data_IF_343099951713
#
_entry.id   IF_343099951713
#
_cell.length_a   1.000
_cell.length_b   1.000
_cell.length_c   1.000
_cell.angle_alpha   90.00
_cell.angle_beta   90.00
_cell.angle_gamma   90.00
#
_symmetry.space_group_name_H-M   'P 1'
#
loop_
_entity.id
_entity.type
_entity.pdbx_description
1 polymer ?
#
# COMPACT_ATOMS: atom_id res chain seq x y z
N UNK A 1 -13.02 35.44 28.94
CA UNK A 1 -13.76 34.34 27.96
C UNK A 1 -14.89 33.52 28.32
N UNK A 2 -14.59 32.90 29.04
CA UNK A 2 -15.62 31.33 29.82
C UNK A 2 -16.97 31.92 31.13
N UNK A 3 -16.37 33.25 30.96
CA UNK A 3 -17.61 33.82 31.86
C UNK A 3 -18.87 34.13 30.82
N UNK A 4 -18.32 34.94 30.22
CA UNK A 4 -18.92 35.96 29.25
C UNK A 4 -19.93 34.73 28.29
N UNK A 5 -19.46 33.60 27.75
CA UNK A 5 -19.97 32.68 27.18
C UNK A 5 -20.98 31.60 28.02
N UNK A 6 -21.09 31.90 29.20
CA UNK A 6 -21.75 31.15 30.23
C UNK A 6 -23.09 32.21 30.34
N UNK A 7 -22.54 33.09 30.24
CA UNK A 7 -23.00 34.29 30.68
C UNK A 7 -24.70 34.56 29.53
N UNK A 8 -24.04 34.65 28.26
CA UNK A 8 -24.75 34.54 27.03
C UNK A 8 -25.80 32.88 26.96
N UNK A 9 -25.26 32.12 27.51
CA UNK A 9 -26.04 30.77 27.18
C UNK A 9 -26.78 30.66 28.16
N UNK A 10 -26.57 31.27 29.44
CA UNK A 10 -27.47 31.45 30.65
C UNK A 10 -29.04 32.36 30.41
N UNK A 11 -28.37 33.89 29.50
CA UNK A 11 -29.75 34.57 29.06
C UNK A 11 -30.59 34.27 27.90
N UNK A 12 -29.56 33.33 26.84
CA UNK A 12 -30.22 32.66 25.57
C UNK A 12 -31.70 31.57 26.54
N UNK A 13 -31.17 31.39 27.45
CA UNK A 13 -32.07 29.67 27.99
C UNK A 13 -33.07 30.59 28.58
N UNK A 14 -32.90 31.63 29.57
CA UNK A 14 -33.94 32.84 30.42
C UNK A 14 -34.98 33.06 29.52
N UNK A 15 -34.57 33.79 28.41
CA UNK A 15 -35.28 34.53 27.02
C UNK A 15 -36.26 33.67 26.08
N UNK A 16 -35.85 32.47 25.89
CA UNK A 16 -36.43 31.27 25.05
C UNK A 16 -37.48 31.24 25.09
N UNK A 17 -38.91 30.64 24.37
CA UNK A 17 -39.68 29.69 24.60
C UNK A 17 -39.19 28.89 24.51
N UNK A 18 -40.14 27.62 24.71
CA UNK A 18 -40.11 26.09 24.72
C UNK A 18 -39.91 25.49 23.52
N UNK A 19 -40.63 26.55 22.27
CA UNK A 19 -40.36 25.91 21.29
C UNK A 19 -39.12 26.28 20.58
N UNK A 20 -38.44 27.31 21.05
CA UNK A 20 -37.11 27.84 20.80
C UNK A 20 -36.13 27.22 21.23
N UNK A 21 -35.88 26.63 22.25
CA UNK A 21 -35.05 25.97 23.33
C UNK A 21 -35.65 24.68 22.74
N UNK A 22 -36.28 23.95 22.19
CA UNK A 22 -36.49 22.75 21.14
C UNK A 22 -35.84 22.92 20.26
N UNK A 23 -35.98 23.93 19.12
CA UNK A 23 -35.51 23.94 18.40
C UNK A 23 -33.47 24.32 17.82
N UNK A 24 -33.18 24.98 19.41
CA UNK A 24 -31.53 25.32 19.51
C UNK A 24 -31.44 23.68 19.33
N UNK A 25 -32.10 22.77 20.66
CA UNK A 25 -31.30 21.63 20.90
C UNK A 25 -31.34 20.44 19.62
N UNK A 26 -32.09 20.40 19.30
CA UNK A 26 -31.82 19.43 18.00
C UNK A 26 -30.92 20.22 16.54
N UNK A 27 -30.86 21.56 16.69
CA UNK A 27 -29.91 22.22 15.74
C UNK A 27 -28.73 21.62 16.66
N UNK A 28 -28.43 21.96 17.96
CA UNK A 28 -27.04 21.40 18.44
C UNK A 28 -26.82 20.02 18.61
N UNK A 29 -27.88 18.97 18.91
CA UNK A 29 -27.84 17.62 18.70
C UNK A 29 -27.08 17.30 17.25
N UNK A 30 -27.88 17.96 15.90
CA UNK A 30 -27.31 17.89 14.66
C UNK A 30 -26.38 18.45 14.34
N UNK A 31 -25.31 19.78 15.29
CA UNK A 31 -24.23 19.78 14.59
C UNK A 31 -23.22 19.16 15.38
N UNK A 32 -23.51 17.96 16.59
CA UNK A 32 -22.43 17.04 17.31
C UNK A 32 -23.07 15.58 16.25
N UNK A 33 -23.97 15.75 15.48
CA UNK A 33 -23.83 14.28 15.10
C UNK A 33 -22.56 14.21 13.58
N UNK A 34 -22.76 16.00 13.13
CA UNK A 34 -22.29 16.44 11.77
C UNK A 34 -20.43 16.51 12.31
N UNK A 35 -20.43 16.79 13.45
CA UNK A 35 -18.81 17.31 14.08
C UNK A 35 -18.07 15.40 14.30
N UNK A 36 -19.07 14.63 14.66
CA UNK A 36 -18.85 13.06 14.68
C UNK A 36 -18.73 12.11 13.67
N UNK A 37 -19.44 13.01 12.66
CA UNK A 37 -19.30 12.41 11.65
C UNK A 37 -17.55 12.82 10.60
N UNK A 38 -18.08 13.91 10.50
CA UNK A 38 -16.16 14.57 10.20
C UNK A 38 -15.61 13.74 10.57
N UNK A 39 -15.31 13.65 12.44
CA UNK A 39 -14.15 13.64 13.05
C UNK A 39 -13.72 11.49 12.91
N UNK A 40 -14.39 10.84 12.34
CA UNK A 40 -14.74 9.95 11.47
C UNK A 40 -14.22 9.68 10.37
N UNK A 41 -14.60 10.54 9.14
CA UNK A 41 -13.91 10.52 8.17
C UNK A 41 -12.81 10.81 8.16
N UNK A 42 -12.12 11.63 9.32
CA UNK A 42 -10.77 12.43 9.03
C UNK A 42 -9.66 11.97 9.95
N UNK A 43 -10.21 10.16 10.00
CA UNK A 43 -8.97 9.46 10.97
C UNK A 43 -8.01 9.03 9.92
N UNK A 44 -6.97 8.90 10.56
CA UNK A 44 -5.40 8.39 10.02
C UNK A 44 -5.72 6.80 9.48
N UNK A 45 -5.42 7.04 8.11
CA UNK A 45 -5.50 5.52 7.29
C UNK A 45 -5.59 4.24 8.32
N UNK A 46 -4.27 4.50 9.09
CA UNK A 46 -3.48 2.70 9.89
C UNK A 46 -5.19 2.71 10.99
N UNK A 47 -6.13 3.46 10.59
CA UNK A 47 -7.23 2.89 11.42
C UNK A 47 -8.62 3.23 10.77
N UNK A 48 -8.52 2.89 9.45
CA UNK A 48 -9.06 3.17 8.49
C UNK A 48 -9.26 2.00 8.11
N UNK A 49 -10.29 1.39 7.47
CA UNK A 49 -10.33 -0.38 6.15
C UNK A 49 -10.21 0.16 5.40
N UNK A 50 -9.05 -0.64 4.12
CA UNK A 50 -9.21 -0.65 2.64
C UNK A 50 -10.32 0.00 2.08
N UNK A 51 -11.70 -0.21 2.32
CA UNK A 51 -12.69 -0.19 1.64
C UNK A 51 -13.10 1.56 1.95
N UNK A 52 -12.45 1.98 3.08
CA UNK A 52 -12.75 3.49 3.47
C UNK A 52 -11.64 4.18 2.89
N UNK A 53 -10.81 4.21 2.31
CA UNK A 53 -9.72 4.52 1.92
C UNK A 53 -9.93 5.49 0.63
N UNK A 54 -10.14 7.02 1.35
CA UNK A 54 -10.29 7.85 0.14
C UNK A 54 -9.06 8.83 -0.26
N UNK A 55 -8.71 9.22 -1.72
CA UNK A 55 -7.62 9.93 -2.27
C UNK A 55 -6.64 10.69 -1.07
N UNK A 56 -7.48 11.57 0.05
CA UNK A 56 -7.11 12.03 0.86
C UNK A 56 -5.88 11.36 1.72
N UNK A 57 -6.89 10.25 1.96
CA UNK A 57 -6.00 9.12 2.96
C UNK A 57 -4.57 8.80 1.74
N UNK A 58 -4.81 8.04 0.81
CA UNK A 58 -3.67 7.62 -0.22
C UNK A 58 -2.92 8.54 -0.09
N UNK A 59 -3.11 10.03 -0.14
CA UNK A 59 -2.00 11.09 -0.19
C UNK A 59 -1.36 11.06 0.74
N UNK A 60 -1.97 11.04 1.95
CA UNK A 60 -1.41 11.25 4.04
C UNK A 60 -0.41 9.91 3.59
N UNK A 61 -1.23 8.74 3.38
CA UNK A 61 -0.21 7.48 3.00
C UNK A 61 1.35 7.58 2.45
N UNK A 62 0.94 8.07 1.18
CA UNK A 62 2.33 8.87 0.10
C UNK A 62 3.08 9.59 1.00
N UNK A 63 2.54 10.47 1.66
CA UNK A 63 3.52 11.88 2.41
C UNK A 63 4.47 11.04 3.68
N UNK A 64 3.57 10.29 4.81
CA UNK A 64 3.84 9.38 5.65
C UNK A 64 5.13 8.49 5.31
N UNK A 65 5.04 7.87 4.12
CA UNK A 65 6.17 6.83 3.70
C UNK A 65 7.26 7.60 2.88
N UNK A 66 7.23 8.90 2.30
CA UNK A 66 7.80 9.64 1.52
C UNK A 66 8.27 9.10 -0.13
N UNK A 67 6.33 8.64 -0.70
CA UNK A 67 6.53 8.28 -1.71
C UNK A 67 6.07 9.27 -2.78
N UNK A 68 7.13 9.79 -3.97
CA UNK A 68 6.79 10.29 -4.89
C UNK A 68 6.67 9.60 -6.08
N UNK A 69 5.78 9.80 -6.80
CA UNK A 69 5.32 9.03 -7.81
C UNK A 69 4.97 10.20 -9.05
N UNK A 70 5.53 9.97 -9.86
CA UNK A 70 5.10 10.67 -11.54
C UNK A 70 4.18 9.38 -12.93
N UNK A 71 3.12 9.76 -13.01
CA UNK A 71 2.57 8.87 -14.33
C UNK A 71 1.26 9.81 -14.34
N UNK A 72 0.38 9.02 -15.40
CA UNK A 72 -1.21 8.96 -15.39
C UNK A 72 -1.48 7.66 -14.70
N UNK A 73 -2.99 7.71 -14.41
CA UNK A 73 -3.72 6.80 -13.97
C UNK A 73 -2.95 5.71 -12.68
N UNK A 74 -2.75 6.49 -11.58
CA UNK A 74 -1.62 5.64 -10.70
C UNK A 74 -2.46 4.71 -10.38
N UNK A 75 -2.02 3.08 -9.64
CA UNK A 75 -2.99 2.45 -8.66
C UNK A 75 -2.49 3.20 -7.35
N UNK A 76 -3.34 2.64 -6.45
CA UNK A 76 -3.15 2.78 -4.80
C UNK A 76 -2.01 2.09 -4.39
N UNK A 77 -0.81 2.51 -3.71
CA UNK A 77 0.03 1.63 -2.53
C UNK A 77 -0.18 0.66 -2.15
N UNK A 78 0.35 -0.18 -1.59
CA UNK A 78 0.09 -1.74 -0.49
C UNK A 78 -0.02 -0.92 0.74
N UNK A 79 -0.75 -0.79 1.55
CA UNK A 79 -0.94 -1.06 3.16
C UNK A 79 0.38 -2.15 4.26
N UNK A 80 -0.28 -3.29 3.34
CA UNK A 80 0.07 -4.24 3.99
C UNK A 80 0.02 -5.36 3.32
N UNK A 81 0.70 -7.01 3.60
CA UNK A 81 0.93 -7.83 3.01
C UNK A 81 -0.73 -8.85 2.59
N UNK A 82 -1.36 -8.65 3.65
CA UNK A 82 -3.01 -9.41 3.60
C UNK A 82 -3.70 -8.81 2.72
N UNK A 83 -3.56 -7.36 2.47
CA UNK A 83 -4.40 -6.29 1.43
C UNK A 83 -4.12 -6.60 0.18
N UNK A 84 -2.96 -6.75 -0.01
CA UNK A 84 -2.74 -7.27 -1.27
C UNK A 84 -3.15 -8.18 -2.39
N UNK A 85 -3.03 -7.93 -3.59
CA UNK A 85 -3.73 -8.78 -5.04
C UNK A 85 -2.64 -9.94 -5.37
N UNK A 86 -1.41 -10.04 -4.22
CA UNK A 86 -0.70 -11.14 -4.54
C UNK A 86 -1.15 -12.61 -4.32
N UNK A 87 -0.84 -13.51 -5.57
CA UNK A 87 -0.78 -14.64 -5.30
C UNK A 87 -0.62 -15.47 -3.70
N UNK A 88 -1.43 -16.22 -2.82
CA UNK A 88 -1.07 -16.68 -1.64
C UNK A 88 0.21 -17.59 -1.60
N UNK A 89 0.32 -18.60 -2.35
CA UNK A 89 2.15 -18.82 -2.72
C UNK A 89 2.94 -18.20 -2.19
N UNK A 90 2.88 -16.80 -2.54
CA UNK A 90 3.80 -15.81 -2.35
C UNK A 90 4.09 -15.11 -1.19
N UNK A 91 2.84 -14.88 -0.81
CA UNK A 91 2.24 -14.12 0.62
C UNK A 91 2.52 -15.23 1.93
N UNK A 92 2.75 -16.81 1.84
CA UNK A 92 3.33 -17.96 2.19
C UNK A 92 4.74 -17.95 2.25
N UNK A 93 5.61 -17.38 1.19
CA UNK A 93 6.78 -16.75 1.04
C UNK A 93 7.48 -15.80 1.36
N UNK A 94 6.79 -14.58 1.24
CA UNK A 94 7.00 -13.62 1.99
C UNK A 94 7.34 -13.19 3.52
N UNK A 95 6.37 -14.18 4.13
CA UNK A 95 6.04 -14.31 5.83
C UNK A 95 6.99 -15.36 6.02
N UNK A 96 7.11 -16.01 5.41
CA UNK A 96 8.43 -16.94 5.74
C UNK A 96 9.63 -16.69 5.76
N UNK A 97 10.23 -15.85 4.66
CA UNK A 97 11.11 -15.16 4.66
C UNK A 97 11.30 -13.98 5.61
N UNK A 98 9.97 -13.39 6.51
CA UNK A 98 10.25 -12.60 7.69
C UNK A 98 10.02 -10.97 7.15
N UNK A 99 9.45 -10.72 5.86
CA UNK A 99 9.01 -9.70 5.42
C UNK A 99 8.00 -9.42 6.07
N UNK A 100 7.62 -8.47 7.44
CA UNK A 100 6.86 -8.11 8.22
C UNK A 100 5.91 -7.33 7.48
N UNK A 101 6.35 -6.10 6.56
CA UNK A 101 5.68 -5.19 6.18
C UNK A 101 6.79 -4.94 4.50
N UNK A 102 5.60 -4.19 3.92
CA UNK A 102 6.27 -3.89 2.44
C UNK A 102 7.06 -2.36 2.67
N UNK A 103 7.93 -2.20 2.14
CA UNK A 103 8.83 -1.25 1.56
C UNK A 103 8.03 0.27 0.89
N UNK A 104 8.59 1.19 1.12
CA UNK A 104 7.81 2.36 0.60
C UNK A 104 8.07 2.00 -0.90
N UNK A 105 8.81 1.45 -1.37
CA UNK A 105 9.26 1.54 -2.79
C UNK A 105 8.64 -0.12 -3.01
N UNK A 106 8.27 -0.88 -2.52
CA UNK A 106 7.65 -2.38 -2.28
C UNK A 106 5.98 -1.73 -2.76
N UNK A 107 5.49 -0.62 -1.67
CA UNK A 107 4.21 -0.44 -1.45
C UNK A 107 3.94 0.00 -2.50
N UNK A 108 4.78 0.87 -3.90
CA UNK A 108 3.84 1.24 -4.88
C UNK A 108 4.47 0.85 -6.30
N UNK A 109 5.88 -0.05 -5.85
CA UNK A 109 6.32 -0.31 -7.20
C UNK A 109 5.67 -1.66 -7.82
N UNK A 110 5.35 -2.52 -6.65
CA UNK A 110 4.35 -3.89 -6.84
C UNK A 110 3.03 -3.51 -7.60
N UNK A 111 2.42 -3.01 -7.01
CA UNK A 111 1.08 -3.13 -7.91
C UNK A 111 0.96 -2.04 -9.17
N UNK A 112 2.20 -1.62 -9.12
CA UNK A 112 2.23 -0.88 -10.95
C UNK A 112 2.73 -1.89 -11.87
N UNK A 113 3.77 -2.91 -11.24
CA UNK A 113 3.98 -3.94 -11.95
C UNK A 113 3.32 -5.09 -12.33
N UNK A 114 2.62 -5.03 -11.22
CA UNK A 114 1.17 -6.08 -11.32
C UNK A 114 0.50 -5.79 -12.62
N UNK A 115 0.37 -4.40 -13.01
CA UNK A 115 -0.83 -3.51 -14.07
C UNK A 115 0.92 -3.68 -15.97
N UNK A 116 1.30 -4.38 -15.74
CA UNK A 116 2.59 -5.04 -16.56
C UNK A 116 2.75 -3.27 -16.93
N UNK A 117 2.92 -2.43 -16.23
CA UNK A 117 3.68 -0.84 -16.45
C UNK A 117 5.33 -0.83 -16.46
N UNK A 118 5.71 0.06 -17.04
CA UNK A 118 6.84 0.54 -17.13
C UNK A 118 7.24 1.40 -16.01
N UNK A 119 8.42 1.32 -14.93
CA UNK A 119 8.91 1.43 -13.71
C UNK A 119 10.30 2.48 -13.91
N UNK A 120 10.56 3.26 -13.31
CA UNK A 120 11.68 4.20 -13.02
C UNK A 120 11.73 3.97 -11.32
N UNK A 121 12.13 3.63 -10.67
CA UNK A 121 12.57 3.39 -9.28
C UNK A 121 13.49 3.76 -8.61
N UNK A 122 13.24 5.75 -8.02
CA UNK A 122 14.55 5.87 -7.39
C UNK A 122 14.03 5.82 -6.30
N UNK A 123 15.62 4.76 -5.30
CA UNK A 123 15.60 4.66 -3.95
C UNK A 123 16.79 4.36 -3.70
N UNK A 124 17.32 4.40 -2.85
CA UNK A 124 18.75 3.98 -2.14
C UNK A 124 19.14 2.34 -1.88
N UNK A 125 20.04 1.93 -2.25
CA UNK A 125 20.70 0.09 -1.97
C UNK A 125 19.80 0.26 -0.40
N UNK A 126 19.31 -1.11 -0.75
CA UNK A 126 19.08 -1.22 1.26
C UNK A 126 17.59 -1.29 1.41
N UNK A 127 17.16 -0.22 0.04
CA UNK A 127 15.48 -0.09 0.26
C UNK A 127 14.57 -0.64 -0.13
N UNK A 128 15.00 -2.06 -0.19
CA UNK A 128 14.09 -3.10 -0.53
C UNK A 128 13.54 -3.17 -2.00
N UNK A 129 14.47 -2.62 -3.20
CA UNK A 129 14.59 -2.80 -4.35
C UNK A 129 13.95 -3.92 -5.11
N UNK A 130 14.91 -5.14 -4.69
CA UNK A 130 15.19 -6.04 -5.16
C UNK A 130 13.83 -7.25 -5.03
N UNK A 131 13.04 -7.23 -3.68
CA UNK A 131 11.63 -7.96 -3.67
C UNK A 131 10.71 -6.94 -4.52
N UNK A 132 10.92 -5.63 -4.47
CA UNK A 132 10.31 -4.73 -5.15
C UNK A 132 9.95 -5.29 -6.73
N UNK A 133 10.64 -5.82 -8.00
CA UNK A 133 10.62 -5.79 -9.15
C UNK A 133 10.56 -7.53 -9.07
N UNK A 134 10.81 -8.66 -8.22
CA UNK A 134 10.74 -9.57 -8.25
C UNK A 134 9.66 -10.13 -7.72
N UNK A 135 8.68 -9.61 -6.71
CA UNK A 135 7.03 -10.18 -6.55
C UNK A 135 6.37 -10.09 -7.69
N UNK A 136 6.30 -8.86 -8.41
CA UNK A 136 5.82 -8.87 -9.64
C UNK A 136 5.66 -10.07 -10.91
N UNK A 137 6.91 -10.46 -11.16
CA UNK A 137 7.78 -11.12 -11.55
C UNK A 137 7.43 -12.29 -11.63
N UNK A 138 7.17 -12.82 -10.15
CA UNK A 138 6.98 -14.19 -9.55
C UNK A 138 5.35 -14.28 -9.69
N UNK A 139 4.61 -13.26 -9.14
CA UNK A 139 3.40 -13.40 -9.64
C UNK A 139 2.61 -13.50 -10.81
N UNK A 140 3.42 -13.37 -12.14
CA UNK A 140 3.45 -13.25 -13.64
C UNK A 140 3.75 -14.85 -13.90
N UNK A 141 4.78 -15.32 -13.44
CA UNK A 141 5.55 -16.93 -13.67
C UNK A 141 4.99 -17.90 -13.00
N UNK A 142 3.88 -17.55 -11.94
CA UNK A 142 3.06 -19.24 -11.16
C UNK A 142 1.92 -19.09 -11.89
N UNK A 143 1.21 -17.71 -12.45
CA UNK A 143 -0.02 -17.38 -13.10
C UNK A 143 0.01 -18.19 -14.42
N UNK A 144 1.04 -18.47 -14.92
CA UNK A 144 0.88 -19.03 -16.52
C UNK A 144 0.81 -20.42 -15.78
N UNK A 145 0.12 -20.77 -17.06
CA UNK A 145 0.00 -22.65 -17.33
C UNK A 145 1.14 -23.45 -17.33
N UNK A 146 1.21 -24.74 -16.42
CA UNK A 146 2.19 -25.51 -16.62
C UNK A 146 2.20 -26.03 -17.84
N UNK A 147 2.88 -25.40 -18.98
CA UNK A 147 3.00 -25.80 -20.70
C UNK A 147 4.72 -26.99 -19.96
N UNK A 148 4.11 -28.32 -20.17
CA UNK A 148 5.18 -29.44 -20.15
C UNK A 148 6.23 -29.30 -20.92
N UNK A 149 7.03 -28.50 -21.51
CA UNK A 149 7.70 -28.41 -22.52
C UNK A 149 9.09 -29.74 -22.62
N UNK A 150 8.75 -30.29 -23.65
CA UNK A 150 9.82 -31.34 -24.19
C UNK A 150 10.85 -30.28 -23.81
N UNK A 151 12.35 -31.68 -23.17
CA UNK A 151 13.31 -30.61 -23.17
C UNK A 151 14.48 -30.19 -23.88
N UNK A 152 13.85 -30.73 -25.42
CA UNK A 152 14.56 -29.85 -26.36
C UNK A 152 14.07 -28.66 -27.02
N UNK A 153 13.28 -27.93 -26.17
CA UNK A 153 12.66 -26.60 -26.85
C UNK A 153 12.64 -25.75 -25.65
N UNK A 154 13.77 -25.58 -25.29
CA UNK A 154 14.11 -24.35 -24.22
C UNK A 154 14.48 -22.82 -24.65
N UNK A 155 13.56 -22.31 -24.79
CA UNK A 155 13.05 -20.50 -24.59
C UNK A 155 14.24 -19.65 -24.32
N UNK A 156 15.27 -19.59 -23.48
CA UNK A 156 15.34 -19.02 -22.55
C UNK A 156 15.04 -18.54 -21.32
N UNK A 157 15.32 -17.37 -20.27
CA UNK A 157 14.60 -17.15 -19.41
C UNK A 157 13.44 -16.28 -19.67
N UNK A 158 12.57 -16.26 -18.91
CA UNK A 158 11.38 -15.48 -18.70
C UNK A 158 11.92 -13.76 -18.52
N UNK A 159 12.92 -13.66 -17.73
CA UNK A 159 13.34 -12.21 -17.18
C UNK A 159 14.90 -12.49 -17.47
N UNK A 160 15.55 -11.51 -17.13
CA UNK A 160 16.59 -10.73 -17.21
C UNK A 160 16.58 -9.70 -16.36
N UNK A 161 17.78 -9.85 -15.28
CA UNK A 161 17.96 -8.55 -14.31
C UNK A 161 19.30 -8.09 -14.85
N UNK A 162 19.88 -7.17 -14.64
CA UNK A 162 21.14 -6.25 -15.14
C UNK A 162 21.66 -5.79 -14.35
N UNK A 163 22.96 -6.40 -13.54
CA UNK A 163 23.17 -5.35 -12.60
C UNK A 163 24.80 -4.92 -12.97
N UNK A 164 25.01 -3.57 -12.43
CA UNK A 164 26.48 -3.21 -12.78
C UNK A 164 27.76 -3.51 -12.72
N UNK A 165 27.54 -4.42 -11.65
CA UNK A 165 28.47 -4.89 -10.73
C UNK A 165 28.66 -6.55 -10.44
N UNK A 166 29.62 -7.35 -10.39
CA UNK A 166 29.21 -8.46 -9.79
C UNK A 166 28.81 -8.83 -8.39
N UNK A 167 29.57 -8.01 -7.61
CA UNK A 167 28.77 -7.93 -6.13
C UNK A 167 27.39 -7.98 -6.24
N UNK A 168 26.95 -6.96 -6.45
CA UNK A 168 25.45 -6.35 -6.86
C UNK A 168 24.61 -7.61 -7.60
N UNK A 169 25.16 -8.14 -8.68
CA UNK A 169 24.36 -9.60 -9.43
C UNK A 169 24.12 -10.98 -8.40
N UNK A 170 25.47 -10.84 -7.50
CA UNK A 170 25.34 -12.06 -6.41
C UNK A 170 24.19 -11.64 -5.60
N UNK A 171 24.61 -10.38 -4.87
CA UNK A 171 23.47 -9.99 -3.78
C UNK A 171 22.06 -10.17 -4.55
N UNK A 172 22.00 -9.61 -5.60
CA UNK A 172 20.30 -9.68 -6.18
C UNK A 172 20.22 -11.38 -6.33
N UNK A 173 21.41 -12.40 -7.34
CA UNK A 173 20.90 -13.59 -6.94
C UNK A 173 20.60 -14.63 -5.60
N UNK A 174 21.21 -14.42 -4.94
CA UNK A 174 20.87 -14.28 -3.27
C UNK A 174 19.32 -14.62 -2.77
N UNK A 175 19.09 -13.10 -3.19
CA UNK A 175 17.65 -12.40 -2.73
C UNK A 175 16.86 -13.59 -3.93
N UNK A 176 16.61 -13.28 -5.06
CA UNK A 176 16.22 -14.21 -5.91
C UNK A 176 15.60 -15.69 -5.51
N UNK A 177 17.20 -16.21 -5.17
CA UNK A 177 16.85 -17.33 -4.77
C UNK A 177 16.26 -17.90 -3.63
N UNK A 178 16.00 -17.12 -2.99
CA UNK A 178 15.44 -17.10 -1.24
C UNK A 178 13.61 -17.26 -1.56
N UNK A 179 13.01 -16.31 -2.88
CA UNK A 179 11.64 -16.90 -2.79
C UNK A 179 11.42 -17.37 -4.07
N UNK A 180 12.16 -17.70 -5.05
CA UNK A 180 12.55 -18.64 -6.35
C UNK A 180 12.70 -20.39 -5.82
N UNK A 181 13.33 -20.89 -4.63
CA UNK A 181 13.51 -21.79 -3.89
C UNK A 181 12.27 -22.67 -3.94
N UNK A 182 11.27 -22.40 -3.03
CA UNK A 182 10.01 -22.40 -2.68
C UNK A 182 8.86 -22.92 -2.81
N UNK A 183 9.16 -21.77 -4.64
CA UNK A 183 8.22 -21.68 -5.66
C UNK A 183 8.46 -22.94 -6.69
N UNK A 184 9.75 -23.54 -6.68
CA UNK A 184 10.41 -24.25 -8.09
C UNK A 184 11.03 -23.10 -9.18
N UNK A 185 11.10 -22.56 -8.82
CA UNK A 185 11.53 -21.45 -10.15
C UNK A 185 12.89 -21.45 -10.31
N UNK A 186 14.21 -21.38 -11.39
CA UNK A 186 14.97 -21.74 -11.63
C UNK A 186 15.84 -20.50 -11.42
N UNK A 187 16.80 -19.77 -11.28
CA UNK A 187 17.52 -18.87 -11.28
C UNK A 187 19.11 -19.12 -12.00
N UNK A 188 19.36 -18.02 -12.81
CA UNK A 188 21.16 -18.55 -12.68
C UNK A 188 21.81 -17.45 -13.02
N UNK A 189 22.59 -17.54 -12.35
CA UNK A 189 23.63 -16.16 -12.25
C UNK A 189 24.81 -16.05 -13.33
N UNK A 190 24.69 -15.01 -14.46
CA UNK A 190 26.35 -15.20 -15.65
C UNK A 190 26.57 -14.06 -14.76
N UNK A 191 27.83 -14.42 -13.89
CA UNK A 191 28.73 -13.49 -13.64
C UNK A 191 29.90 -13.71 -14.28
#
# INVERSE_FOLDING_TARGET
>A
KKELTKFYSDLMNKRRSEQEIERAKTRDEQETIKDSQSLYDDRHWTRKELNEMTDRDWRIFKEDFSISVKGGKICNPIRCWEESNIHPKLLEVIEKLGYEAPTPIQRMAIPIGLMNRDIIGVAETGSGKTAAYIIPLLVWIISLPTIEYSVDESRGPYAIILAPTRELAQQIDEEVQKFAKPLGIKTVSLI
#
